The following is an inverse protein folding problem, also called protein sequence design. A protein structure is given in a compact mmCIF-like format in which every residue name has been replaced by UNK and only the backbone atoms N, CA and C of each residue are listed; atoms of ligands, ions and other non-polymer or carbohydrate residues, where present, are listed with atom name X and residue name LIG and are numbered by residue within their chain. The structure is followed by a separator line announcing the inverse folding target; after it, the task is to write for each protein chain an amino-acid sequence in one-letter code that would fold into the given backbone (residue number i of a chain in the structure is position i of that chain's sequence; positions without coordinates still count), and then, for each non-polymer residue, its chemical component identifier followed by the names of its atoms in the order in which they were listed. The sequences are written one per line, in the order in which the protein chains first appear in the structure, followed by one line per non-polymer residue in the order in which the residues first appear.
data_IF_714796858732
#
_entry.id   IF_714796858732
#
_cell.length_a   1.000
_cell.length_b   1.000
_cell.length_c   1.000
_cell.angle_alpha   90.00
_cell.angle_beta   90.00
_cell.angle_gamma   90.00
#
_symmetry.space_group_name_H-M   'P 1'
#
loop_
_entity.id
_entity.type
_entity.pdbx_description
1 polymer ?
#
# COMPACT_ATOMS: atom_id res chain seq x y z
N UNK A 1 22.55 56.45 22.85
CA UNK A 1 23.34 55.08 23.54
C UNK A 1 22.96 53.66 22.66
N UNK A 2 24.02 53.44 22.17
CA UNK A 2 25.16 52.68 21.52
C UNK A 2 24.29 51.03 21.61
N UNK A 3 24.50 50.14 20.71
CA UNK A 3 25.30 49.77 19.99
C UNK A 3 26.00 48.23 20.08
N UNK A 4 26.16 47.38 19.13
CA UNK A 4 26.35 46.59 18.50
C UNK A 4 26.27 45.54 17.62
N UNK A 5 26.79 45.86 16.76
CA UNK A 5 27.18 44.69 15.31
C UNK A 5 27.20 43.73 15.77
N UNK A 6 27.27 42.38 15.43
CA UNK A 6 28.09 41.90 15.07
C UNK A 6 27.49 40.46 13.75
N UNK A 7 28.91 40.43 13.17
CA UNK A 7 29.43 40.52 11.93
C UNK A 7 28.66 38.44 11.63
N UNK A 8 28.55 38.13 10.17
CA UNK A 8 28.47 37.06 9.82
C UNK A 8 29.56 36.84 8.87
N UNK A 9 30.70 36.29 8.89
CA UNK A 9 31.69 36.17 8.38
C UNK A 9 30.71 34.97 7.05
N UNK A 10 31.32 35.52 5.87
CA UNK A 10 31.26 34.48 4.66
C UNK A 10 32.51 33.72 4.44
N UNK A 11 32.55 32.68 4.33
CA UNK A 11 33.54 32.14 3.91
C UNK A 11 33.69 31.45 2.66
N UNK A 12 34.53 32.19 1.85
CA UNK A 12 34.57 31.99 0.50
C UNK A 12 35.27 31.18 0.16
N UNK A 13 35.88 29.92 -0.56
CA UNK A 13 36.36 28.97 -0.39
C UNK A 13 36.97 28.70 -2.03
N UNK A 14 37.77 29.38 -2.10
CA UNK A 14 38.87 29.49 -3.31
C UNK A 14 39.14 27.95 -4.20
N UNK A 15 38.75 27.68 -5.04
CA UNK A 15 39.39 26.71 -5.61
C UNK A 15 40.81 27.56 -6.55
N UNK A 16 42.05 26.63 -6.35
CA UNK A 16 43.09 26.85 -6.89
C UNK A 16 43.17 25.94 -8.07
N UNK A 17 43.09 26.11 -9.02
CA UNK A 17 43.49 25.14 -10.51
C UNK A 17 44.95 24.36 -9.82
N UNK A 18 45.12 23.26 -10.03
CA UNK A 18 46.64 22.51 -10.27
C UNK A 18 46.87 22.06 -11.26
N UNK A 19 47.46 22.14 -12.20
CA UNK A 19 48.04 21.28 -13.48
C UNK A 19 47.57 20.34 -13.48
N UNK A 20 48.08 19.90 -14.78
CA UNK A 20 48.51 18.12 -15.33
C UNK A 20 49.85 18.02 -14.91
N UNK A 21 49.84 16.60 -14.30
CA UNK A 21 50.84 15.87 -14.13
C UNK A 21 50.71 14.18 -14.17
N UNK A 22 51.45 13.61 -14.86
CA UNK A 22 51.03 11.97 -15.88
C UNK A 22 50.49 11.43 -14.89
N UNK A 23 49.30 10.53 -15.10
CA UNK A 23 48.74 9.00 -14.61
C UNK A 23 49.62 8.16 -14.34
N UNK A 24 49.80 7.94 -13.38
CA UNK A 24 51.12 6.54 -13.04
C UNK A 24 49.73 5.48 -12.87
N UNK A 25 49.92 4.30 -13.74
CA UNK A 25 49.11 3.03 -13.69
C UNK A 25 48.84 1.97 -12.60
N UNK A 26 49.33 2.52 -12.14
CA UNK A 26 49.73 1.32 -10.23
C UNK A 26 48.82 2.01 -9.17
N UNK A 27 48.48 2.90 -9.48
CA UNK A 27 47.93 3.43 -8.16
C UNK A 27 46.26 3.06 -8.22
N UNK A 28 45.51 2.76 -9.34
CA UNK A 28 44.04 2.38 -8.76
C UNK A 28 43.35 1.28 -8.86
N UNK A 29 44.47 0.47 -7.83
CA UNK A 29 44.09 -0.59 -7.35
C UNK A 29 43.99 -0.83 -6.17
N UNK A 30 44.11 0.16 -5.13
CA UNK A 30 43.92 0.19 -3.43
C UNK A 30 42.60 0.63 -3.26
N UNK A 31 41.53 1.26 -4.12
CA UNK A 31 40.86 2.29 -3.37
C UNK A 31 39.31 1.56 -3.94
N UNK A 32 39.22 0.57 -3.92
CA UNK A 32 38.03 -0.71 -4.06
C UNK A 32 38.05 -1.58 -3.16
N UNK A 33 38.66 -1.80 -1.94
CA UNK A 33 38.54 -2.60 -0.79
C UNK A 33 38.71 -1.53 0.74
N UNK A 34 37.42 -0.88 0.51
CA UNK A 34 37.34 -0.43 1.89
C UNK A 34 36.14 0.83 1.86
N UNK A 35 35.27 0.21 0.86
CA UNK A 35 33.70 0.33 1.64
C UNK A 35 33.00 -0.87 1.60
N UNK A 36 33.38 -1.96 2.17
CA UNK A 36 32.93 -3.11 1.93
C UNK A 36 32.55 -3.80 3.88
N UNK A 37 32.95 -2.84 5.05
CA UNK A 37 32.53 -3.35 6.00
C UNK A 37 31.94 -2.17 6.98
N UNK A 38 30.42 -1.62 7.04
CA UNK A 38 29.79 -0.95 7.28
C UNK A 38 28.40 -1.75 7.33
N UNK A 39 27.73 -2.98 7.61
CA UNK A 39 26.72 -2.99 7.52
C UNK A 39 25.93 -4.13 8.76
N UNK A 40 26.92 -4.04 9.71
CA UNK A 40 26.38 -5.30 10.46
C UNK A 40 25.21 -3.99 11.85
N UNK A 41 24.04 -4.34 11.79
CA UNK A 41 23.48 -3.61 12.45
C UNK A 41 22.13 -3.10 11.93
N UNK A 42 21.34 -4.09 11.58
CA UNK A 42 20.09 -3.63 10.60
C UNK A 42 18.77 -5.14 11.76
N UNK A 43 18.52 -4.90 12.47
CA UNK A 43 17.52 -5.27 13.26
C UNK A 43 16.64 -6.06 11.81
N UNK A 44 16.35 -7.41 11.69
CA UNK A 44 15.63 -8.41 10.31
C UNK A 44 14.07 -7.55 10.03
N UNK A 45 13.84 -6.85 9.41
CA UNK A 45 12.60 -6.76 8.68
C UNK A 45 12.88 -8.04 7.81
N UNK A 46 12.36 -9.11 8.08
CA UNK A 46 11.81 -10.11 6.88
C UNK A 46 11.39 -9.44 6.00
N UNK A 47 11.57 -10.35 4.60
CA UNK A 47 11.39 -9.59 3.02
C UNK A 47 10.22 -9.53 3.22
N UNK A 48 9.61 -7.96 2.79
CA UNK A 48 8.53 -7.44 2.51
C UNK A 48 7.92 -8.24 1.66
N UNK A 49 6.47 -8.72 1.34
CA UNK A 49 6.19 -9.54 0.80
C UNK A 49 5.70 -9.15 -0.33
N UNK A 50 6.76 -9.38 -1.38
CA UNK A 50 6.17 -8.75 -2.81
C UNK A 50 4.82 -9.46 -3.32
N UNK A 51 4.41 -7.80 -4.01
CA UNK A 51 3.09 -8.11 -4.51
C UNK A 51 3.56 -9.27 -6.30
N UNK A 52 2.30 -9.60 -6.28
CA UNK A 52 2.49 -10.70 -7.52
C UNK A 52 2.00 -9.96 -8.46
N UNK A 53 1.03 -8.86 -8.44
CA UNK A 53 1.00 -7.26 -9.16
C UNK A 53 1.93 -6.74 -9.39
N UNK A 54 2.06 -6.64 -11.10
CA UNK A 54 3.30 -5.36 -11.39
C UNK A 54 2.35 -3.77 -11.05
N UNK A 55 3.46 -3.06 -10.85
CA UNK A 55 2.79 -1.74 -11.52
C UNK A 55 2.32 -2.04 -12.76
N UNK A 56 2.57 -2.18 -14.05
CA UNK A 56 1.96 -2.25 -14.98
C UNK A 56 0.69 -3.15 -15.13
N UNK A 57 0.62 -3.91 -14.58
CA UNK A 57 -0.68 -4.73 -15.04
C UNK A 57 -1.92 -3.58 -13.68
N UNK A 58 -1.38 -2.80 -12.69
CA UNK A 58 -1.94 -2.01 -11.86
C UNK A 58 -2.67 -0.58 -12.26
N UNK A 59 -1.42 -0.43 -13.44
CA UNK A 59 -2.01 0.99 -13.82
C UNK A 59 -3.40 0.40 -14.91
N UNK A 60 -3.33 -0.33 -15.32
CA UNK A 60 -4.57 -0.58 -16.27
C UNK A 60 -6.03 -1.09 -15.57
N UNK A 61 -6.13 -0.72 -14.69
CA UNK A 61 -7.15 -0.49 -12.94
C UNK A 61 -7.88 0.44 -13.41
N UNK A 62 -9.60 0.42 -12.76
CA UNK A 62 -9.99 1.93 -12.65
C UNK A 62 -9.51 2.62 -12.15
N UNK A 63 -9.53 4.24 -12.40
CA UNK A 63 -8.89 5.10 -11.00
C UNK A 63 -10.05 5.47 -10.77
N UNK A 64 -9.93 6.34 -9.67
CA UNK A 64 -10.75 6.84 -8.35
C UNK A 64 -11.11 8.05 -9.60
N UNK A 65 -12.66 7.75 -9.62
CA UNK A 65 -13.70 9.09 -10.33
C UNK A 65 -13.54 10.21 -9.71
N UNK A 66 -13.91 11.23 -10.13
CA UNK A 66 -13.60 12.33 -9.89
C UNK A 66 -14.47 13.10 -8.27
N UNK A 67 -15.52 12.48 -8.43
CA UNK A 67 -16.60 12.49 -7.31
C UNK A 67 -16.08 11.85 -5.73
N UNK A 68 -14.40 10.94 -6.17
CA UNK A 68 -14.34 10.12 -4.66
C UNK A 68 -14.17 11.50 -3.95
N UNK A 69 -14.52 11.12 -2.57
CA UNK A 69 -14.04 11.66 -1.35
C UNK A 69 -12.50 11.02 -0.52
N UNK A 70 -11.92 11.97 -0.22
CA UNK A 70 -10.86 11.75 0.49
C UNK A 70 -11.10 11.40 1.97
N UNK A 71 -10.48 10.19 2.53
CA UNK A 71 -10.64 9.54 3.55
C UNK A 71 -9.12 9.63 4.19
N UNK A 72 -9.21 9.56 5.79
CA UNK A 72 -7.43 9.67 6.43
C UNK A 72 -8.18 8.16 7.10
N UNK A 73 -8.14 6.44 6.97
CA UNK A 73 -7.53 5.25 7.56
C UNK A 73 -7.43 5.78 8.67
N UNK A 74 -8.20 5.36 9.98
CA UNK A 74 -7.69 5.58 11.56
C UNK A 74 -7.17 4.44 11.87
N UNK A 75 -7.71 3.24 11.46
CA UNK A 75 -7.53 1.57 12.03
C UNK A 75 -8.54 0.79 10.73
N UNK A 76 -7.84 -0.28 10.94
CA UNK A 76 -8.35 -1.22 10.26
C UNK A 76 -8.95 -2.44 11.12
N UNK A 77 -10.18 -3.27 10.97
CA UNK A 77 -10.98 -4.10 11.94
C UNK A 77 -10.61 -5.32 10.74
N UNK A 78 -10.91 -5.79 9.55
CA UNK A 78 -9.81 -6.80 8.87
C UNK A 78 -9.83 -6.20 7.87
N UNK A 79 -9.33 -7.34 6.81
CA UNK A 79 -9.07 -6.98 5.43
C UNK A 79 -9.85 -6.50 4.74
N UNK A 80 -11.26 -6.52 4.98
CA UNK A 80 -11.79 -5.60 4.28
C UNK A 80 -12.72 -4.44 4.41
N UNK A 81 -12.33 -4.39 5.76
CA UNK A 81 -12.80 -3.03 7.13
C UNK A 81 -12.27 -2.53 8.24
N UNK A 82 -13.03 -0.65 7.48
CA UNK A 82 -12.06 -0.05 7.75
C UNK A 82 -12.77 1.42 8.45
N UNK A 83 -12.03 1.62 9.58
CA UNK A 83 -12.60 3.38 9.93
C UNK A 83 -11.64 4.08 8.98
N UNK A 84 -12.29 4.95 8.89
CA UNK A 84 -11.69 6.40 8.02
C UNK A 84 -12.55 7.37 8.70
N UNK A 85 -11.42 8.86 8.81
CA UNK A 85 -12.24 9.92 8.87
C UNK A 85 -12.65 10.98 7.35
N UNK A 86 -14.21 10.47 7.52
CA UNK A 86 -14.40 11.78 6.28
C UNK A 86 -15.14 12.83 6.76
N UNK A 87 -14.51 14.04 6.21
CA UNK A 87 -14.88 15.32 6.91
C UNK A 87 -15.23 15.88 8.57
N UNK A 88 -14.06 15.00 8.94
CA UNK A 88 -14.09 15.25 10.54
C UNK A 88 -15.10 13.73 11.28
N UNK A 89 -15.54 13.34 10.67
CA UNK A 89 -16.18 12.40 11.27
C UNK A 89 -15.68 10.98 11.24
N UNK A 90 -16.09 10.33 11.86
CA UNK A 90 -15.28 8.76 11.86
C UNK A 90 -16.22 8.00 11.31
N UNK A 91 -16.43 7.15 10.00
CA UNK A 91 -17.45 6.20 9.26
C UNK A 91 -16.69 4.96 9.29
N UNK A 92 -17.43 4.02 9.32
CA UNK A 92 -16.88 2.51 9.52
C UNK A 92 -17.15 2.28 7.80
N UNK A 93 -16.00 1.94 7.14
CA UNK A 93 -16.51 1.34 5.79
C UNK A 93 -15.66 -0.01 5.70
N UNK A 94 -17.07 -0.24 4.44
CA UNK A 94 -16.87 -1.80 3.94
C UNK A 94 -16.46 -1.79 2.01
N UNK A 95 -15.40 -2.39 2.17
CA UNK A 95 -15.12 -2.60 0.86
C UNK A 95 -16.19 -3.45 -0.30
N UNK A 96 -16.67 -2.89 -1.53
CA UNK A 96 -17.12 -3.80 -2.42
C UNK A 96 -16.80 -4.67 -3.00
N UNK A 97 -17.58 -5.54 -3.26
CA UNK A 97 -16.90 -6.49 -4.37
C UNK A 97 -16.23 -7.38 -4.33
N UNK A 98 -15.96 -7.80 -3.08
CA UNK A 98 -14.35 -8.39 -2.15
C UNK A 98 -15.02 -9.02 -0.70
N UNK A 99 -14.59 -9.98 -0.71
CA UNK A 99 -14.85 -10.10 0.84
C UNK A 99 -13.57 -10.87 1.33
N UNK A 100 -13.09 -10.93 2.21
CA UNK A 100 -11.87 -11.58 3.29
C UNK A 100 -12.42 -12.16 3.95
N UNK A 101 -11.21 -13.34 4.69
CA UNK A 101 -11.27 -14.08 5.51
C UNK A 101 -11.50 -13.49 6.66
N UNK A 102 -12.73 -13.74 7.48
CA UNK A 102 -13.11 -13.20 8.85
C UNK A 102 -12.07 -13.52 10.13
N UNK A 103 -11.62 -12.23 10.68
CA UNK A 103 -10.59 -12.78 11.62
C UNK A 103 -11.18 -12.62 13.14
N UNK A 104 -12.45 -11.63 13.18
CA UNK A 104 -12.70 -10.40 14.65
C UNK A 104 -14.67 -11.04 14.68
N UNK A 105 -14.57 -12.23 14.04
CA UNK A 105 -15.87 -13.07 14.46
C UNK A 105 -16.28 -13.15 15.83
N UNK A 106 -16.81 -13.05 17.28
CA UNK A 106 -16.99 -13.37 18.69
C UNK A 106 -16.52 -15.32 18.90
N UNK A 107 -17.50 -16.14 17.94
CA UNK A 107 -17.74 -16.96 17.95
C UNK A 107 -17.26 -18.15 17.24
N UNK A 108 -16.04 -17.47 16.13
CA UNK A 108 -15.62 -18.31 15.11
C UNK A 108 -14.09 -18.47 14.88
N UNK A 109 -13.79 -19.51 15.00
CA UNK A 109 -12.08 -19.46 14.58
C UNK A 109 -11.73 -18.53 13.55
N UNK A 110 -10.71 -17.94 13.72
CA UNK A 110 -10.11 -17.46 12.45
C UNK A 110 -9.96 -18.07 11.37
N UNK A 111 -10.57 -17.36 10.36
CA UNK A 111 -11.01 -17.61 8.75
C UNK A 111 -9.25 -18.12 8.91
N UNK A 112 -9.29 -19.88 8.12
CA UNK A 112 -7.89 -19.97 6.94
C UNK A 112 -7.29 -18.16 6.11
N UNK A 113 -6.09 -17.90 6.30
CA UNK A 113 -5.49 -16.86 5.30
C UNK A 113 -6.05 -15.53 6.24
N UNK A 114 -7.15 -15.22 7.32
CA UNK A 114 -7.57 -13.96 7.90
C UNK A 114 -6.53 -13.19 8.50
N UNK A 115 -5.81 -13.76 8.99
CA UNK A 115 -4.24 -12.96 9.92
C UNK A 115 -3.53 -12.05 8.76
N UNK A 116 -3.28 -12.81 7.63
CA UNK A 116 -2.54 -12.23 6.18
C UNK A 116 -3.35 -11.56 6.22
N UNK A 117 -4.77 -11.28 5.64
CA UNK A 117 -5.27 -10.66 4.80
C UNK A 117 -5.38 -9.13 5.89
N UNK A 118 -5.67 -9.37 7.03
CA UNK A 118 -5.72 -8.10 7.86
C UNK A 118 -5.08 -7.35 8.19
N UNK A 119 -3.46 -8.54 8.29
CA UNK A 119 -2.08 -7.62 8.18
C UNK A 119 -1.84 -7.21 7.15
N UNK A 120 -1.64 -7.34 5.91
CA UNK A 120 -1.90 -6.98 4.88
C UNK A 120 -2.66 -5.64 4.52
N UNK A 121 -4.17 -5.28 5.13
CA UNK A 121 -4.67 -4.35 5.03
C UNK A 121 -4.28 -3.27 6.17
N UNK A 122 -3.37 -4.13 7.51
CA UNK A 122 -3.54 -2.82 8.42
C UNK A 122 -1.77 -2.28 7.56
N UNK A 123 -1.01 -2.68 7.10
CA UNK A 123 0.12 -2.16 6.63
C UNK A 123 -0.18 -0.92 5.46
N UNK A 124 -1.02 -1.59 4.78
CA UNK A 124 -1.47 -0.89 3.71
C UNK A 124 -2.02 0.72 3.92
N UNK A 125 -2.93 0.69 4.49
CA UNK A 125 -4.01 1.48 4.65
C UNK A 125 -4.12 2.14 6.06
N UNK A 126 -3.81 1.91 7.60
CA UNK A 126 -3.49 2.19 8.53
C UNK A 126 -2.47 3.58 8.28
N UNK A 127 -3.36 5.15 8.51
CA UNK A 127 -2.54 6.18 8.64
C UNK A 127 -2.53 6.64 6.93
N UNK A 128 -3.16 5.93 6.19
CA UNK A 128 -3.10 6.29 4.62
C UNK A 128 -4.21 7.31 4.20
N UNK A 129 -4.10 8.33 3.84
CA UNK A 129 -5.56 8.94 2.83
C UNK A 129 -5.96 8.37 1.90
N UNK A 130 -7.06 8.11 1.64
CA UNK A 130 -7.44 6.98 0.44
C UNK A 130 -8.28 7.75 0.15
N UNK A 131 -8.77 7.42 -1.44
CA UNK A 131 -9.93 8.04 -2.20
C UNK A 131 -10.87 6.75 -1.87
N UNK A 132 -11.98 7.33 -1.84
CA UNK A 132 -13.19 6.61 -1.66
C UNK A 132 -14.54 7.06 -2.54
N UNK A 133 -14.83 6.26 -3.51
CA UNK A 133 -16.06 5.95 -4.63
C UNK A 133 -17.09 5.23 -4.23
N UNK A 134 -18.55 5.72 -4.22
CA UNK A 134 -19.61 4.91 -3.97
C UNK A 134 -20.27 4.34 -5.63
N UNK A 135 -21.00 3.57 -5.35
CA UNK A 135 -21.91 2.22 -6.07
C UNK A 135 -23.19 3.26 -5.89
N UNK A 136 -24.44 2.54 -6.30
CA UNK A 136 -25.68 2.62 -6.49
C UNK A 136 -26.32 2.75 -4.98
N UNK A 137 -25.89 1.78 -4.11
CA UNK A 137 -26.58 1.84 -2.49
C UNK A 137 -25.24 2.43 -1.60
N UNK A 138 -25.34 4.07 -0.98
CA UNK A 138 -23.81 4.07 0.14
C UNK A 138 -23.96 3.57 1.23
N UNK A 139 -24.86 2.53 1.43
CA UNK A 139 -24.53 2.08 3.13
C UNK A 139 -25.18 0.82 2.72
N UNK A 140 -25.05 -0.54 4.34
CA UNK A 140 -25.72 -1.55 4.44
C UNK A 140 -26.07 -1.88 5.25
N UNK A 141 -26.80 -2.79 5.65
CA UNK A 141 -27.90 -2.99 6.96
C UNK A 141 -27.45 -2.57 7.98
N UNK A 142 -25.71 -2.28 8.04
CA UNK A 142 -25.35 -2.20 9.34
C UNK A 142 -24.83 -0.79 9.41
N UNK A 143 -25.30 0.06 8.76
CA UNK A 143 -24.79 1.35 8.48
C UNK A 143 -23.18 1.07 7.99
N UNK A 144 -22.77 0.55 7.42
CA UNK A 144 -21.16 1.12 7.06
C UNK A 144 -21.13 1.70 6.10
N UNK A 145 -20.53 2.56 5.63
CA UNK A 145 -20.29 3.28 4.32
C UNK A 145 -19.85 2.07 3.50
N UNK A 146 -20.01 1.85 2.10
CA UNK A 146 -20.07 0.87 0.95
C UNK A 146 -18.93 1.98 -0.17
N UNK A 147 -17.90 1.22 -0.17
CA UNK A 147 -16.84 1.93 -1.20
C UNK A 147 -15.96 1.17 -1.95
N UNK A 148 -15.68 1.87 -2.53
CA UNK A 148 -14.58 1.54 -3.75
C UNK A 148 -13.48 2.22 -3.36
N UNK A 149 -12.14 1.85 -3.01
CA UNK A 149 -11.06 2.56 -2.42
C UNK A 149 -9.88 2.32 -3.31
N UNK A 150 -9.35 3.71 -3.41
CA UNK A 150 -7.80 3.96 -4.35
C UNK A 150 -7.06 4.09 -3.33
N UNK A 151 -5.70 3.96 -3.42
CA UNK A 151 -4.27 4.35 -2.56
C UNK A 151 -3.88 5.74 -3.33
N UNK A 152 -3.19 6.32 -2.48
CA UNK A 152 -2.40 7.78 -2.89
C UNK A 152 -1.69 7.41 -4.12
N UNK A 153 -1.02 6.43 -4.77
CA UNK A 153 -0.28 6.04 -5.90
C UNK A 153 -1.72 5.46 -6.84
N UNK A 154 -2.73 5.86 -6.66
CA UNK A 154 -3.92 5.11 -7.89
C UNK A 154 -4.04 3.81 -7.95
N UNK A 155 -3.30 3.58 -6.91
CA UNK A 155 -3.70 1.65 -6.83
C UNK A 155 -5.61 1.23 -6.43
N UNK A 156 -5.83 0.64 -6.97
CA UNK A 156 -7.44 0.14 -6.56
C UNK A 156 -7.37 -0.82 -6.03
N UNK A 157 -7.48 -0.93 -4.53
CA UNK A 157 -7.61 -1.64 -3.42
C UNK A 157 -7.97 -3.02 -3.04
N UNK A 158 -9.77 -2.43 -3.96
CA UNK A 158 -10.65 -3.84 -4.12
C UNK A 158 -10.05 -5.00 -4.85
N UNK A 159 -9.52 -4.33 -6.23
CA UNK A 159 -8.82 -5.36 -7.10
C UNK A 159 -7.46 -5.71 -6.68
N UNK A 160 -6.59 -5.10 -6.28
CA UNK A 160 -5.29 -5.36 -5.35
C UNK A 160 -5.75 -6.95 -4.40
N UNK A 161 -6.47 -6.65 -3.82
CA UNK A 161 -7.14 -7.55 -2.56
C UNK A 161 -7.81 -8.80 -3.67
N UNK A 162 -8.53 -8.81 -4.99
CA UNK A 162 -8.48 -9.60 -5.16
C UNK A 162 -7.88 -10.48 -5.95
N UNK A 163 -6.57 -9.36 -6.65
CA UNK A 163 -5.67 -10.07 -7.59
C UNK A 163 -4.60 -11.04 -7.01
N UNK A 164 -4.11 -10.42 -5.44
CA UNK A 164 -3.39 -10.90 -4.72
C UNK A 164 -3.78 -12.12 -4.09
N UNK A 165 -4.96 -13.06 -3.99
CA UNK A 165 -5.69 -13.60 -3.21
C UNK A 165 -5.78 -13.50 -1.86
N UNK A 166 -6.23 -12.01 -1.66
CA UNK A 166 -6.39 -11.64 0.20
C UNK A 166 -7.69 -11.52 0.07
N UNK A 167 -8.97 -11.91 -0.84
CA UNK A 167 -10.09 -11.92 -0.91
C UNK A 167 -10.80 -12.77 -2.12
N UNK A 168 -11.80 -12.70 -1.68
CA UNK A 168 -13.14 -13.64 -2.58
C UNK A 168 -13.72 -12.42 -3.47
N UNK A 169 -14.50 -13.34 -4.38
CA UNK A 169 -15.73 -12.37 -4.89
C UNK A 169 -16.90 -12.55 -3.79
N UNK A 170 -17.22 -10.83 -3.65
CA UNK A 170 -18.87 -10.98 -3.05
C UNK A 170 -19.66 -9.84 -4.15
N UNK A 171 -20.60 -10.50 -4.62
CA UNK A 171 -21.59 -9.66 -5.72
C UNK A 171 -22.72 -9.75 -4.97
N UNK A 172 -23.21 -8.03 -4.31
CA UNK A 172 -24.36 -7.76 -3.71
C UNK A 172 -24.41 -6.90 -4.36
N UNK A 173 -25.90 -7.00 -5.29
CA UNK A 173 -26.76 -5.67 -6.11
C UNK A 173 -27.35 -5.09 -4.83
N UNK A 174 -27.02 -3.86 -5.65
CA UNK A 174 -26.85 -2.95 -6.67
C UNK A 174 -25.92 -2.91 -7.00
N UNK A 175 -24.60 -2.92 -6.07
CA UNK A 175 -23.35 -2.69 -6.09
C UNK A 175 -22.90 -3.42 -6.71
N UNK A 176 -22.40 -3.40 -7.97
CA UNK A 176 -21.82 -4.41 -9.30
C UNK A 176 -21.14 -3.58 -10.31
N UNK A 177 -20.68 -2.51 -10.26
CA UNK A 177 -19.88 -1.72 -11.21
C UNK A 177 -18.67 -2.55 -11.60
N UNK A 178 -17.71 -2.80 -10.70
CA UNK A 178 -17.03 -4.13 -10.70
C UNK A 178 -16.50 -5.28 -10.76
N UNK A 179 -17.74 -5.67 -10.92
CA UNK A 179 -17.89 -7.45 -10.51
C UNK A 179 -17.15 -8.37 -11.23
N UNK A 180 -17.55 -8.10 -12.65
CA UNK A 180 -16.55 -8.66 -14.07
C UNK A 180 -15.24 -8.47 -13.77
N UNK A 181 -14.30 -7.06 -13.55
CA UNK A 181 -12.84 -7.51 -13.04
C UNK A 181 -12.46 -8.26 -12.16
N UNK A 182 -13.10 -7.74 -10.75
CA UNK A 182 -13.43 -8.86 -9.81
C UNK A 182 -13.24 -10.27 -9.84
N UNK A 183 -14.29 -10.40 -10.41
CA UNK A 183 -14.33 -12.29 -10.84
C UNK A 183 -12.75 -12.59 -11.59
N UNK A 184 -12.72 -11.89 -12.96
CA UNK A 184 -11.46 -12.06 -13.83
C UNK A 184 -10.20 -12.19 -12.42
N UNK A 185 -10.04 -11.05 -11.82
CA UNK A 185 -9.05 -10.81 -11.24
C UNK A 185 -8.70 -12.19 -10.02
N UNK A 186 -9.87 -12.44 -9.05
CA UNK A 186 -9.63 -13.90 -8.21
C UNK A 186 -9.66 -15.16 -9.13
N UNK A 187 -10.24 -15.28 -10.28
CA UNK A 187 -10.09 -16.86 -11.01
C UNK A 187 -8.54 -16.43 -11.02
N UNK A 188 -7.91 -15.62 -11.92
CA UNK A 188 -6.33 -15.52 -12.01
C UNK A 188 -5.86 -16.08 -11.08
N UNK A 189 -5.97 -15.26 -9.83
CA UNK A 189 -5.41 -15.47 -8.17
C UNK A 189 -5.38 -16.95 -7.77
N UNK A 190 -6.88 -17.55 -8.06
CA UNK A 190 -6.87 -19.13 -7.83
C UNK A 190 -5.74 -20.01 -8.98
N UNK A 191 -5.99 -19.23 -10.11
CA UNK A 191 -5.29 -20.19 -11.33
C UNK A 191 -4.04 -20.29 -10.61
N UNK A 192 -3.47 -19.30 -9.84
CA UNK A 192 -2.23 -18.91 -10.25
C UNK A 192 -1.56 -19.23 -8.18
N UNK A 193 -2.48 -20.06 -7.91
CA UNK A 193 -2.18 -20.42 -6.52
C UNK A 193 -1.50 -19.32 -5.28
N UNK A 194 -2.23 -18.05 -5.43
CA UNK A 194 -2.24 -17.08 -4.63
C UNK A 194 -2.75 -16.59 -3.67
N UNK A 195 -2.21 -16.66 -2.21
CA UNK A 195 -2.70 -16.59 -1.12
C UNK A 195 -3.85 -17.22 -0.73
N UNK A 196 -4.94 -16.86 -0.50
CA UNK A 196 -6.52 -17.87 -0.20
C UNK A 196 -6.49 -19.12 -0.50
N UNK A 197 -5.82 -19.01 -2.02
CA UNK A 197 -6.17 -20.35 -2.84
C UNK A 197 -4.45 -20.79 -2.98
N UNK A 198 -3.51 -20.83 -2.11
CA UNK A 198 -2.07 -21.54 -2.01
C UNK A 198 -2.30 -22.86 -1.23
N UNK A 199 -2.11 -24.10 -1.55
CA UNK A 199 -2.29 -25.41 -1.77
C UNK A 199 -4.04 -26.03 -1.48
N UNK A 200 -4.75 -25.21 -2.22
CA UNK A 200 -5.42 -25.68 -3.15
C UNK A 200 -5.23 -26.39 -4.21
N UNK A 201 -5.64 -28.33 -3.88
CA UNK A 201 -5.33 -28.78 -5.12
C UNK A 201 -6.28 -28.51 -6.72
N UNK A 202 -4.87 -29.20 -7.64
CA UNK A 202 -5.88 -28.39 -8.93
C UNK A 202 -7.28 -29.36 -9.24
#
# INVERSE_FOLDING_TARGET
MAGLSSALGRMVVRWRALSRGALDRRAARVVVAMVLIGALGGCGSGPEPRLATTPAERAGWPRAPGSAVAARVERVVDGDTFVAAIGGRDERVRVIGVDTPETVAPDRPVERYGRESSDFAKRELTGVTVRLGGDVEPRDRYGRLLAYVWLPDGTFWNALLAAEGYAQLLTVPPNVAYTDLFRRLVAEARAAHRGLWAGEAP
#
